data_IF_129099074311
#
_entry.id   IF_129099074311
#
_cell.length_a   1.000
_cell.length_b   1.000
_cell.length_c   1.000
_cell.angle_alpha   90.00
_cell.angle_beta   90.00
_cell.angle_gamma   90.00
#
_symmetry.space_group_name_H-M   'P 1'
#
loop_
_entity.id
_entity.type
_entity.pdbx_description
1 polymer ?
#
# COMPACT_ATOMS: atom_id res chain seq x y z
N UNK A 1 -1.70 -16.07 9.06
CA UNK A 1 -0.90 -15.89 9.77
C UNK A 1 -0.86 -14.30 10.11
N UNK A 2 -0.52 -13.22 8.72
CA UNK A 2 -0.37 -12.19 8.82
C UNK A 2 -0.94 -10.95 9.72
N UNK A 3 -2.70 -11.55 9.41
CA UNK A 3 -3.21 -10.70 10.19
C UNK A 3 -4.37 -10.98 11.77
N UNK A 4 -3.45 -11.90 11.72
CA UNK A 4 -3.60 -13.08 13.56
C UNK A 4 -2.36 -12.31 14.12
N UNK A 5 -1.08 -12.31 13.49
CA UNK A 5 -0.36 -12.17 14.16
C UNK A 5 -0.04 -10.59 14.21
N UNK A 6 0.13 -9.61 13.03
CA UNK A 6 0.72 -8.29 12.79
C UNK A 6 -0.56 -7.82 12.34
N UNK A 7 -2.02 -8.17 12.60
CA UNK A 7 -3.07 -7.21 12.13
C UNK A 7 -3.73 -6.12 12.82
N UNK A 8 -4.28 -5.41 12.43
CA UNK A 8 -4.82 -3.88 13.28
C UNK A 8 -5.05 -3.69 14.57
N UNK A 9 -4.85 -4.94 15.28
CA UNK A 9 -4.90 -4.83 16.88
C UNK A 9 -3.35 -5.04 17.69
N UNK A 10 -2.03 -5.22 16.41
CA UNK A 10 -0.87 -5.46 16.63
C UNK A 10 0.08 -4.28 17.04
N UNK A 11 1.03 -3.94 18.01
CA UNK A 11 1.48 -3.39 18.10
C UNK A 11 2.79 -2.58 17.34
N UNK A 12 3.04 -3.46 16.07
CA UNK A 12 3.58 -3.61 14.39
C UNK A 12 2.91 -3.17 13.45
N UNK A 13 1.43 -3.47 13.50
CA UNK A 13 0.61 -2.59 12.48
C UNK A 13 0.59 -1.20 13.29
N UNK A 14 -0.01 -0.41 14.75
CA UNK A 14 -0.01 0.81 15.12
C UNK A 14 1.06 1.31 14.86
N UNK A 15 2.18 1.12 14.92
CA UNK A 15 3.81 1.74 14.70
C UNK A 15 3.99 1.93 13.19
N UNK A 16 3.78 0.97 12.18
CA UNK A 16 3.95 1.06 11.15
C UNK A 16 3.03 2.40 10.26
N UNK A 17 1.29 2.26 10.94
CA UNK A 17 0.72 3.31 10.51
C UNK A 17 0.59 4.54 10.91
N UNK A 18 1.47 4.64 12.26
CA UNK A 18 1.67 5.52 12.94
C UNK A 18 3.05 6.54 11.76
N UNK A 19 3.86 5.86 12.10
CA UNK A 19 5.19 6.12 11.22
C UNK A 19 4.57 6.66 9.72
N UNK A 20 4.14 5.89 9.03
CA UNK A 20 3.16 6.33 7.51
C UNK A 20 2.28 8.04 7.35
N UNK A 21 1.45 7.80 8.50
CA UNK A 21 1.05 9.25 9.07
C UNK A 21 2.02 10.23 9.18
N UNK A 22 3.10 10.22 9.89
CA UNK A 22 4.17 10.78 10.30
C UNK A 22 5.04 11.68 8.98
N UNK A 23 4.90 10.67 8.19
CA UNK A 23 5.95 10.71 6.73
C UNK A 23 5.22 11.46 6.01
N UNK A 24 4.16 11.29 5.91
CA UNK A 24 2.87 11.70 4.63
C UNK A 24 2.82 13.46 5.17
N UNK A 25 2.69 13.50 6.63
CA UNK A 25 2.35 14.64 7.69
C UNK A 25 4.08 15.61 7.65
N UNK A 26 5.05 14.76 7.31
CA UNK A 26 6.46 15.84 6.85
C UNK A 26 6.23 15.94 5.46
N UNK A 27 6.05 15.15 4.70
CA UNK A 27 5.69 15.25 3.03
C UNK A 27 6.93 14.68 2.67
N UNK A 28 7.51 13.77 3.05
CA UNK A 28 8.72 12.66 2.36
C UNK A 28 7.82 11.59 2.23
N UNK A 29 7.30 11.26 3.00
CA UNK A 29 6.51 9.94 2.29
C UNK A 29 4.61 10.53 1.02
N UNK A 30 4.49 10.23 0.01
CA UNK A 30 3.76 10.60 -1.15
C UNK A 30 4.06 11.61 -1.37
N UNK A 31 5.30 11.78 -1.74
CA UNK A 31 5.86 13.67 -2.20
C UNK A 31 5.14 13.79 -3.75
N UNK A 32 4.73 13.01 -4.22
CA UNK A 32 4.46 12.54 -5.63
C UNK A 32 2.79 12.69 -5.90
N UNK A 33 2.09 13.29 -6.92
CA UNK A 33 1.15 13.00 -7.10
C UNK A 33 0.92 13.04 -8.78
N UNK A 34 -0.56 12.00 -9.25
CA UNK A 34 -0.96 12.29 -10.25
C UNK A 34 -2.18 11.22 -10.04
N UNK A 35 -2.97 11.75 -11.11
CA UNK A 35 -4.55 11.47 -11.09
C UNK A 35 -5.45 11.62 -10.01
N UNK A 36 -4.97 11.81 -9.29
CA UNK A 36 -5.73 12.48 -8.07
C UNK A 36 -5.18 11.13 -6.44
N UNK A 37 -4.23 10.50 -6.54
CA UNK A 37 -3.69 9.40 -5.73
C UNK A 37 -1.91 10.23 -5.59
N UNK A 38 -1.78 10.51 -4.32
CA UNK A 38 -0.11 10.25 -3.55
C UNK A 38 0.13 9.38 -3.55
N UNK A 39 1.94 9.38 -4.01
CA UNK A 39 2.40 8.15 -3.92
C UNK A 39 4.03 8.21 -3.88
N UNK A 40 4.57 7.47 -3.19
CA UNK A 40 5.94 7.92 -3.47
C UNK A 40 7.34 5.85 -3.24
N UNK A 41 7.55 5.92 -3.34
CA UNK A 41 8.98 4.65 -3.32
C UNK A 41 9.53 5.12 -2.09
N UNK A 42 9.57 4.46 -0.92
CA UNK A 42 10.47 5.05 -0.18
C UNK A 42 11.91 3.85 0.40
N UNK A 43 12.14 2.79 -0.62
CA UNK A 43 12.60 1.71 -0.65
C UNK A 43 12.96 0.84 -1.71
N UNK A 44 14.10 1.57 -2.36
CA UNK A 44 14.10 0.48 -3.71
C UNK A 44 14.46 -1.21 -3.57
N UNK A 45 14.12 -1.93 -4.50
CA UNK A 45 14.39 -3.15 -4.07
C UNK A 45 16.01 -3.51 -3.77
N UNK A 46 16.36 -4.08 -2.79
CA UNK A 46 17.59 -4.43 -2.05
C UNK A 46 17.63 -5.79 -1.59
N UNK A 47 19.07 -6.39 -1.66
CA UNK A 47 19.45 -7.52 -1.29
C UNK A 47 19.00 -7.36 0.07
N UNK A 48 19.58 -6.42 1.20
CA UNK A 48 19.49 -6.82 2.25
C UNK A 48 17.71 -6.57 2.52
N UNK A 49 16.61 -6.44 1.77
CA UNK A 49 15.14 -6.09 1.97
C UNK A 49 14.75 -7.08 1.17
N UNK A 50 15.57 -8.57 1.09
CA UNK A 50 15.08 -9.56 0.31
C UNK A 50 14.53 -9.23 -0.99
N UNK A 51 15.33 -8.33 -1.60
CA UNK A 51 14.63 -7.38 -2.77
C UNK A 51 13.24 -6.63 -2.83
N UNK A 52 12.54 -6.86 -1.81
CA UNK A 52 10.93 -6.03 -1.99
C UNK A 52 11.88 -4.37 -1.71
N UNK A 53 10.89 -4.06 -2.72
CA UNK A 53 10.75 -2.43 -2.79
C UNK A 53 9.54 -2.40 -1.57
N UNK A 54 9.50 -0.65 -1.10
CA UNK A 54 8.38 -0.44 -0.33
C UNK A 54 8.32 0.76 -0.93
N UNK A 55 6.66 0.94 -1.16
CA UNK A 55 5.58 2.11 -1.90
C UNK A 55 4.50 2.61 -0.66
N UNK A 56 4.31 3.81 -0.54
CA UNK A 56 3.33 4.15 0.38
C UNK A 56 1.87 5.22 -0.57
N UNK A 57 1.20 4.65 -0.58
CA UNK A 57 0.05 5.53 -1.74
C UNK A 57 -0.46 6.12 -0.42
N UNK A 58 -1.56 6.72 -0.66
CA UNK A 58 -2.17 7.96 -0.21
C UNK A 58 -3.27 8.15 -1.23
N UNK A 59 -4.50 7.84 -0.93
CA UNK A 59 -5.85 7.72 -1.99
C UNK A 59 -7.16 8.00 -1.25
N UNK A 60 -7.95 8.27 -1.56
CA UNK A 60 -9.27 8.96 -0.90
C UNK A 60 -10.32 8.72 -1.87
N UNK A 61 -11.19 7.32 -1.73
CA UNK A 61 -12.49 7.31 -2.88
C UNK A 61 -12.29 7.56 -4.51
N UNK A 62 -11.22 6.54 -4.78
CA UNK A 62 -10.79 6.63 -6.24
C UNK A 62 -10.37 5.40 -6.56
N UNK A 63 -9.91 5.13 -7.83
CA UNK A 63 -9.68 3.70 -8.31
C UNK A 63 -8.65 4.21 -9.58
N UNK A 64 -6.94 3.65 -9.22
CA UNK A 64 -6.05 3.97 -9.90
C UNK A 64 -5.54 3.06 -11.18
N UNK A 65 -4.72 3.63 -11.81
CA UNK A 65 -4.85 2.65 -13.11
C UNK A 65 -4.74 1.63 -13.29
N UNK A 66 -5.22 0.41 -13.77
CA UNK A 66 -5.17 -0.27 -14.22
C UNK A 66 -3.52 -1.28 -13.88
N UNK A 67 -2.57 -2.32 -13.53
CA UNK A 67 -1.94 -2.95 -13.88
C UNK A 67 -1.72 -4.64 -13.23
N UNK A 68 -0.52 -5.20 -13.51
CA UNK A 68 -0.52 -6.37 -13.20
C UNK A 68 1.06 -6.02 -12.20
N UNK A 69 0.75 -7.41 -11.19
CA UNK A 69 1.89 -7.69 -10.66
C UNK A 69 2.58 -9.06 -10.72
N UNK A 70 3.81 -8.76 -11.66
CA UNK A 70 4.11 -9.86 -12.05
C UNK A 70 4.75 -11.24 -11.02
N UNK A 71 5.35 -10.56 -10.23
CA UNK A 71 5.86 -11.41 -8.92
C UNK A 71 5.17 -11.15 -7.37
N UNK A 72 3.87 -10.96 -7.76
CA UNK A 72 3.01 -10.77 -6.93
C UNK A 72 3.03 -9.37 -5.91
N UNK A 73 2.19 -9.07 -4.91
CA UNK A 73 2.44 -7.63 -4.03
C UNK A 73 1.47 -7.93 -2.45
N UNK A 74 2.23 -7.66 -1.73
CA UNK A 74 1.78 -7.40 -0.04
C UNK A 74 1.41 -6.31 0.14
N UNK A 75 0.00 -5.70 0.45
CA UNK A 75 -0.33 -4.70 1.17
C UNK A 75 -1.05 -4.73 2.85
N UNK A 76 -0.23 -3.69 3.32
CA UNK A 76 -0.70 -3.32 4.18
C UNK A 76 -1.73 -2.05 4.82
N UNK A 77 -2.95 -2.55 4.74
CA UNK A 77 -4.19 -0.84 4.68
C UNK A 77 -4.57 -0.62 5.68
N UNK A 78 -3.88 1.32 5.50
CA UNK A 78 -4.50 1.84 6.68
C UNK A 78 -5.61 2.86 6.78
N UNK A 79 -6.86 2.54 6.75
CA UNK A 79 -7.45 3.23 6.73
C UNK A 79 -7.61 4.52 8.05
N UNK A 80 -7.63 6.33 7.12
CA UNK A 80 -7.34 6.78 8.11
C UNK A 80 -8.78 7.63 8.29
N UNK A 81 -10.10 7.03 7.77
CA UNK A 81 -11.07 8.01 7.94
C UNK A 81 -12.08 6.79 7.88
N UNK A 82 -13.08 6.77 8.47
CA UNK A 82 -14.22 5.40 8.70
C UNK A 82 -13.70 4.44 8.68
N UNK A 83 -14.21 3.33 7.44
CA UNK A 83 -14.70 1.87 7.10
C UNK A 83 -13.40 1.71 6.19
N UNK A 84 -12.75 2.81 5.71
CA UNK A 84 -12.29 3.03 4.00
C UNK A 84 -11.65 1.48 3.76
N UNK A 85 -11.75 1.10 2.54
CA UNK A 85 -11.38 -0.59 2.30
C UNK A 85 -10.34 -0.32 0.82
N UNK A 86 -9.45 -0.53 0.89
CA UNK A 86 -8.63 -1.39 -0.49
C UNK A 86 -8.82 -2.56 -1.07
N UNK A 87 -9.60 -1.81 -2.44
CA UNK A 87 -10.02 -3.73 -3.08
C UNK A 87 -11.06 -4.49 -2.01
N UNK A 88 -11.98 -3.70 -1.63
CA UNK A 88 -12.65 -4.40 -0.34
C UNK A 88 -12.49 -4.91 0.92
N UNK A 89 -10.96 -4.64 1.12
CA UNK A 89 -10.72 -5.21 1.98
C UNK A 89 -10.42 -4.57 3.36
N UNK A 90 -10.56 -4.50 4.49
CA UNK A 90 -10.74 -3.58 5.42
C UNK A 90 -8.97 -2.99 5.90
N UNK A 91 -8.91 -3.10 7.24
CA UNK A 91 -7.78 -2.44 7.90
C UNK A 91 -7.19 -3.65 8.05
N UNK A 92 -5.79 -3.94 7.73
CA UNK A 92 -4.90 -5.12 8.05
C UNK A 92 -3.90 -5.56 6.39
N UNK A 93 -3.72 -6.76 6.25
CA UNK A 93 -2.92 -7.22 5.39
C UNK A 93 -3.85 -7.64 4.12
N UNK A 94 -3.38 -7.71 2.93
CA UNK A 94 -3.54 -8.28 1.89
C UNK A 94 -2.45 -8.68 0.90
N UNK A 95 -3.04 -9.77 0.34
CA UNK A 95 -1.91 -10.22 -0.16
C UNK A 95 -2.28 -11.07 -1.58
N UNK A 96 -1.93 -10.60 -2.86
CA UNK A 96 -2.02 -10.79 -4.49
C UNK A 96 -1.11 -11.62 -4.84
N UNK A 97 -1.29 -13.16 -5.29
CA UNK A 97 -0.57 -13.58 -6.14
C UNK A 97 0.18 -13.05 -7.22
N UNK A 98 1.44 -13.65 -7.70
CA UNK A 98 2.18 -13.73 -8.67
C UNK A 98 1.24 -13.62 -10.12
N UNK A 99 1.12 -12.47 -11.18
CA UNK A 99 0.38 -12.65 -12.26
C UNK A 99 -1.24 -11.81 -12.00
N UNK A 100 -0.93 -11.91 -10.59
CA UNK A 100 -2.70 -10.65 -10.35
C UNK A 100 -2.47 -9.56 -11.22
N UNK A 101 -3.75 -9.14 -11.35
CA UNK A 101 -3.93 -7.61 -11.95
C UNK A 101 -5.04 -6.54 -11.24
N UNK A 102 -5.30 -5.84 -10.90
CA UNK A 102 -5.86 -4.99 -10.49
C UNK A 102 -6.28 -3.25 -11.10
N UNK A 103 -7.10 -2.65 -10.41
CA UNK A 103 -7.05 -1.34 -10.40
C UNK A 103 -7.18 -0.56 -9.31
N UNK A 104 -6.31 -0.56 -7.92
CA UNK A 104 -6.24 -0.33 -6.87
C UNK A 104 -7.44 1.00 -6.41
N UNK A 105 -8.21 0.06 -5.52
CA UNK A 105 -9.27 1.16 -4.96
C UNK A 105 -9.81 1.43 -3.53
N UNK A 106 -9.60 2.43 -3.66
CA UNK A 106 -9.60 2.81 -2.12
C UNK A 106 -11.25 3.45 -1.99
N UNK A 107 -12.20 2.70 -1.23
CA UNK A 107 -13.52 3.79 -1.15
C UNK A 107 -13.72 3.68 0.36
N UNK A 108 -15.05 4.06 0.46
CA UNK A 108 -15.50 4.36 2.19
C UNK A 108 -14.52 5.09 2.54
N UNK A 109 -14.02 6.52 2.57
CA UNK A 109 -12.87 6.62 2.79
C UNK A 109 -11.52 7.39 2.23
N UNK A 110 -10.49 7.69 2.68
CA UNK A 110 -9.21 7.56 2.76
C UNK A 110 -8.32 6.19 3.11
N UNK A 111 -7.42 6.12 2.64
CA UNK A 111 -6.36 5.03 3.27
C UNK A 111 -5.03 5.26 2.53
N UNK A 112 -4.35 5.27 3.92
CA UNK A 112 -3.04 5.03 3.34
C UNK A 112 -2.96 3.50 2.63
N UNK A 113 -2.09 3.17 2.20
CA UNK A 113 -1.79 1.63 1.45
C UNK A 113 -0.24 1.60 1.62
N UNK A 114 0.86 1.07 1.84
CA UNK A 114 2.10 0.55 2.02
C UNK A 114 1.98 -1.06 1.21
N UNK A 115 3.03 -0.37 -0.11
CA UNK A 115 3.33 -2.04 -0.63
C UNK A 115 3.80 -2.47 -0.28
N UNK A 116 4.74 -4.23 -0.62
CA UNK A 116 5.69 -4.69 -0.63
C UNK A 116 5.71 -5.37 -1.75
N UNK A 117 6.60 -4.92 -2.35
CA UNK A 117 6.68 -5.29 -4.02
C UNK A 117 8.08 -6.39 -4.45
N UNK A 118 7.71 -7.20 -4.65
CA UNK A 118 9.04 -7.74 -5.37
C UNK A 118 9.49 -7.22 -6.31
N UNK A 119 10.62 -7.22 -6.03
CA UNK A 119 11.56 -6.76 -7.19
C UNK A 119 11.34 -5.17 -7.88
N UNK A 120 9.94 -4.61 -6.83
CA UNK A 120 9.73 -3.32 -7.27
C UNK A 120 9.11 -3.41 -8.62
N UNK A 121 8.33 -4.44 -8.93
CA UNK A 121 7.99 -4.64 -10.20
C UNK A 121 6.47 -4.52 -10.84
N UNK A 122 5.82 -3.47 -11.28
CA UNK A 122 4.83 -3.11 -11.31
C UNK A 122 4.39 -2.78 -12.89
N UNK A 123 3.20 -3.57 -13.55
CA UNK A 123 3.52 -3.29 -15.44
C UNK A 123 2.24 -3.09 -15.70
N UNK A 124 2.09 -1.11 -15.92
CA UNK A 124 0.68 -0.42 -16.43
C UNK A 124 0.39 -1.41 -17.45
N UNK A 125 -1.05 -1.11 -17.39
CA UNK A 125 -1.79 -1.89 -18.90
C UNK A 125 -2.16 -0.90 -19.28
N UNK A 126 -1.85 -0.65 -20.77
CA UNK A 126 -2.36 0.84 -21.53
C UNK A 126 -3.98 0.59 -21.74
#
# INVERSE_FOLDING_TARGET
WLNQTHGPGSAAYQQLKSCCMTGVAQGWLCEREGGGIRYGRVFQADDALHRFSVDVVDMQDIAGPHHTHPLGEIDLIMPLEGDATFDGHPAGWCVYPPGSAHRPTVAQGRSLVLYLLPEGQIQFTR
#
